data_IF_364096998543
#
_entry.id   IF_364096998543
#
_cell.length_a   1.000
_cell.length_b   1.000
_cell.length_c   1.000
_cell.angle_alpha   90.00
_cell.angle_beta   90.00
_cell.angle_gamma   90.00
#
_symmetry.space_group_name_H-M   'P 1'
#
loop_
_entity.id
_entity.type
_entity.pdbx_description
1 polymer ?
#
# COMPACT_ATOMS: atom_id res chain seq x y z
N UNK A 1 17.76 -16.42 -7.05
CA UNK A 1 17.65 -15.45 -5.81
C UNK A 1 16.74 -14.05 -6.03
N UNK A 2 16.08 -13.65 -5.62
CA UNK A 2 15.13 -12.46 -5.18
C UNK A 2 16.20 -10.94 -5.06
N UNK A 3 17.05 -10.82 -5.33
CA UNK A 3 18.02 -10.53 -4.99
C UNK A 3 18.19 -9.26 -6.03
N UNK A 4 17.19 -8.03 -5.91
CA UNK A 4 16.91 -6.77 -6.60
C UNK A 4 15.66 -6.64 -6.80
N UNK A 5 14.57 -6.86 -6.42
CA UNK A 5 12.85 -6.31 -6.58
C UNK A 5 12.77 -5.45 -5.68
N UNK A 6 12.84 -3.98 -5.92
CA UNK A 6 11.97 -3.11 -5.46
C UNK A 6 10.57 -3.31 -5.36
N UNK A 7 9.69 -3.59 -4.14
CA UNK A 7 8.42 -4.01 -3.92
C UNK A 7 7.63 -2.68 -4.44
N UNK A 8 6.56 -3.48 -5.36
CA UNK A 8 5.79 -2.38 -6.58
C UNK A 8 4.45 -1.42 -5.50
N UNK A 9 5.18 -0.69 -6.06
CA UNK A 9 4.66 0.99 -5.32
C UNK A 9 4.34 1.58 -6.62
N UNK A 10 2.98 2.35 -5.83
CA UNK A 10 1.97 3.34 -6.47
C UNK A 10 2.03 5.04 -5.90
N UNK A 11 2.37 6.14 -6.60
CA UNK A 11 1.92 7.07 -6.13
C UNK A 11 0.41 7.36 -5.86
N UNK A 12 -0.35 7.80 -5.00
CA UNK A 12 -1.33 8.23 -5.06
C UNK A 12 -1.50 9.61 -5.04
N UNK A 13 -0.75 10.19 -3.68
CA UNK A 13 -0.60 11.58 -4.30
C UNK A 13 0.23 12.19 -3.01
N UNK A 14 1.53 12.93 -3.47
CA UNK A 14 2.85 13.71 -2.94
C UNK A 14 3.57 11.84 -2.25
N UNK A 15 3.39 11.88 -0.78
CA UNK A 15 3.88 11.01 -0.23
C UNK A 15 3.09 10.03 0.39
N UNK A 16 1.94 10.27 -0.38
CA UNK A 16 0.37 9.26 0.10
C UNK A 16 1.29 7.97 -1.17
N UNK A 17 1.46 6.35 -0.57
CA UNK A 17 1.62 5.79 -1.50
C UNK A 17 0.89 4.15 -1.35
N UNK A 18 0.67 3.41 -2.41
CA UNK A 18 -0.11 2.11 -2.37
C UNK A 18 1.75 1.29 -2.17
N UNK A 19 1.59 0.28 -1.65
CA UNK A 19 3.07 -0.58 -1.87
C UNK A 19 2.34 -2.25 -1.48
N UNK A 20 3.57 -2.97 -2.17
CA UNK A 20 2.64 -4.28 -2.60
C UNK A 20 4.26 -5.00 -1.55
N UNK A 21 3.64 -5.49 -0.31
CA UNK A 21 4.75 -6.09 0.51
C UNK A 21 4.96 -7.22 0.98
N UNK A 22 5.93 -8.07 1.30
CA UNK A 22 5.97 -9.17 2.24
C UNK A 22 6.50 -8.91 3.42
N UNK A 23 5.79 -9.36 4.86
CA UNK A 23 6.02 -9.72 5.78
C UNK A 23 6.12 -11.03 6.59
N UNK A 24 6.79 -11.44 7.03
CA UNK A 24 6.74 -12.86 7.68
C UNK A 24 6.61 -13.88 7.15
N UNK A 25 6.90 -13.82 5.74
CA UNK A 25 6.08 -14.96 4.43
C UNK A 25 4.41 -14.58 4.18
N UNK A 26 3.83 -13.38 4.89
CA UNK A 26 2.47 -12.98 3.93
C UNK A 26 2.68 -11.89 3.40
N UNK A 27 1.47 -11.61 2.75
CA UNK A 27 1.75 -10.41 1.46
C UNK A 27 0.84 -9.37 1.68
N UNK A 28 0.82 -8.06 2.34
CA UNK A 28 0.35 -7.03 2.04
C UNK A 28 -0.11 -6.14 1.22
N UNK A 29 -0.76 -5.58 1.44
CA UNK A 29 -1.03 -4.31 0.49
C UNK A 29 -1.15 -2.83 1.32
N UNK A 30 -0.17 -2.19 1.43
CA UNK A 30 0.37 -1.07 2.34
C UNK A 30 -0.86 0.11 1.39
N UNK A 31 -1.80 1.18 1.83
CA UNK A 31 -2.09 2.45 1.38
C UNK A 31 -1.90 4.07 2.77
N UNK A 32 -0.50 4.15 2.71
CA UNK A 32 -0.06 4.62 3.71
C UNK A 32 1.08 6.14 3.33
N UNK A 33 0.59 7.25 4.13
CA UNK A 33 1.92 8.15 3.85
C UNK A 33 2.90 7.75 4.19
N UNK A 34 4.11 8.21 3.67
CA UNK A 34 5.25 7.60 4.11
C UNK A 34 6.28 9.16 4.42
N UNK A 35 7.26 9.17 5.23
CA UNK A 35 8.10 10.34 5.30
C UNK A 35 9.94 9.84 4.65
N UNK A 36 10.06 11.30 4.19
CA UNK A 36 11.73 10.97 4.05
C UNK A 36 12.45 10.66 5.47
N UNK A 37 13.14 9.94 5.53
CA UNK A 37 14.36 10.38 6.58
C UNK A 37 15.87 10.04 6.07
N UNK A 38 16.88 10.25 6.12
CA UNK A 38 17.99 10.46 5.36
C UNK A 38 17.53 10.07 3.85
N UNK A 39 17.23 10.53 3.02
CA UNK A 39 17.09 10.13 1.76
C UNK A 39 16.41 8.63 1.42
N UNK A 40 15.72 7.87 2.36
CA UNK A 40 14.84 7.12 2.49
C UNK A 40 13.38 7.46 2.86
N UNK A 41 12.36 6.52 2.00
CA UNK A 41 11.18 6.77 2.23
C UNK A 41 10.74 5.32 3.22
N UNK A 42 10.31 5.91 4.49
CA UNK A 42 9.73 5.09 5.63
C UNK A 42 7.97 5.42 6.17
N UNK A 43 7.54 4.11 6.71
CA UNK A 43 6.19 4.23 6.53
C UNK A 43 5.65 5.32 7.89
N UNK A 44 4.85 5.91 7.18
CA UNK A 44 4.59 6.86 8.46
C UNK A 44 3.48 6.04 9.09
N UNK A 45 2.77 6.64 10.49
CA UNK A 45 1.65 6.02 11.05
C UNK A 45 0.26 6.39 10.55
N UNK A 46 0.06 7.53 9.71
CA UNK A 46 -1.56 7.27 9.15
C UNK A 46 -1.43 5.84 7.62
N UNK A 47 -2.28 5.49 7.94
CA UNK A 47 -2.58 4.66 6.85
C UNK A 47 -2.56 3.19 7.20
N UNK A 48 -3.15 2.34 6.52
CA UNK A 48 -3.84 0.89 6.75
C UNK A 48 -2.56 -0.26 5.88
N UNK A 49 -2.52 -1.46 6.18
CA UNK A 49 -2.52 -2.79 5.58
C UNK A 49 -3.15 -3.60 5.31
N UNK A 50 -3.90 -3.49 4.26
CA UNK A 50 -4.54 -4.56 3.79
C UNK A 50 -4.13 -6.08 3.62
N UNK A 51 -4.85 -7.35 4.16
CA UNK A 51 -4.25 -8.05 3.02
C UNK A 51 -4.88 -8.15 2.01
N UNK A 52 -4.61 -9.74 0.74
CA UNK A 52 -5.16 -9.75 -0.49
C UNK A 52 -6.57 -9.55 -0.14
N UNK A 53 -7.42 -10.50 0.62
CA UNK A 53 -8.77 -10.50 0.69
C UNK A 53 -9.43 -9.33 0.91
N UNK A 54 -8.80 -8.44 1.87
CA UNK A 54 -9.19 -7.22 2.40
C UNK A 54 -9.19 -6.66 1.25
N UNK A 55 -8.00 -6.29 0.59
CA UNK A 55 -8.00 -5.74 -0.95
C UNK A 55 -9.04 -6.18 -1.85
N UNK A 56 -9.32 -7.58 -2.22
CA UNK A 56 -9.99 -8.07 -3.46
C UNK A 56 -11.93 -7.26 -2.54
N UNK A 57 -12.07 -7.51 -1.12
CA UNK A 57 -13.67 -6.99 -0.44
C UNK A 57 -13.15 -5.33 -1.24
N UNK A 58 -12.12 -4.66 -0.67
CA UNK A 58 -12.16 -3.06 -0.99
C UNK A 58 -12.94 -2.74 -2.39
N UNK A 59 -12.08 -3.61 -3.43
CA UNK A 59 -12.35 -3.26 -4.89
C UNK A 59 -13.73 -3.56 -4.90
N UNK A 60 -14.41 -5.17 -4.33
CA UNK A 60 -16.13 -5.35 -5.06
C UNK A 60 -16.73 -4.37 -4.69
N UNK A 61 -16.56 -3.54 -3.76
CA UNK A 61 -17.60 -2.17 -2.97
C UNK A 61 -16.86 -0.82 -4.01
N UNK A 62 -16.26 -1.39 -5.20
CA UNK A 62 -15.65 0.32 -5.40
C UNK A 62 -16.66 0.92 -6.53
N UNK A 63 -17.58 0.35 -6.79
CA UNK A 63 -18.64 0.57 -7.74
C UNK A 63 -19.80 1.55 -6.93
N UNK A 64 -20.34 0.27 -5.72
CA UNK A 64 -21.00 1.27 -4.76
C UNK A 64 -20.61 2.91 -4.12
N UNK A 65 -19.46 2.52 -4.00
CA UNK A 65 -18.59 4.01 -2.86
C UNK A 65 -18.50 4.66 -4.39
N UNK A 66 -18.25 4.67 -5.59
CA UNK A 66 -18.12 5.56 -6.80
C UNK A 66 -19.28 6.70 -6.72
N UNK A 67 -20.71 5.26 -6.40
CA UNK A 67 -21.80 6.01 -6.75
C UNK A 67 -22.18 7.57 -5.69
N UNK A 68 -20.92 6.78 -4.34
CA UNK A 68 -21.68 8.17 -3.64
C UNK A 68 -21.00 9.49 -3.12
N UNK A 69 -19.93 9.33 -4.52
CA UNK A 69 -18.76 10.36 -4.01
C UNK A 69 -18.73 11.71 -5.13
#
# INVERSE_FOLDING_TARGET
SRTDDKEPTWVLQGNKLVKVREFKGKVYIDIREFYEKNGELLPGKKGISLTPDLWRKLLSLSDEINETV
#
